data_IF_199156219873
#
_entry.id   IF_199156219873
#
_cell.length_a   1.000
_cell.length_b   1.000
_cell.length_c   1.000
_cell.angle_alpha   90.00
_cell.angle_beta   90.00
_cell.angle_gamma   90.00
#
_symmetry.space_group_name_H-M   'P 1'
#
loop_
_entity.id
_entity.type
_entity.pdbx_description
1 polymer ?
#
# COMPACT_ATOMS: atom_id res chain seq x y z
N UNK A 1 -0.22 -7.93 6.02
CA UNK A 1 -0.28 -7.33 4.48
C UNK A 1 0.33 -6.25 4.76
N UNK A 2 0.00 -5.10 5.22
CA UNK A 2 0.77 -4.09 5.20
C UNK A 2 2.64 -4.10 5.31
N UNK A 3 2.58 -4.71 6.23
CA UNK A 3 4.56 -4.50 6.16
C UNK A 3 5.16 -5.27 4.91
N UNK A 4 4.35 -6.10 4.79
CA UNK A 4 4.73 -6.41 3.28
C UNK A 4 4.66 -5.97 1.91
N UNK A 5 3.70 -5.32 1.60
CA UNK A 5 3.39 -4.14 0.69
C UNK A 5 4.20 -3.12 0.70
N UNK A 6 4.53 -2.22 1.86
CA UNK A 6 5.25 -0.94 1.94
C UNK A 6 6.52 -1.38 1.26
N UNK A 7 7.05 -3.19 1.71
CA UNK A 7 8.88 -2.96 1.05
C UNK A 7 8.93 -3.06 -0.43
N UNK A 8 7.64 -3.40 -0.61
CA UNK A 8 7.25 -4.06 -2.68
C UNK A 8 7.19 -2.86 -3.22
N UNK A 9 6.93 -1.24 -2.62
CA UNK A 9 6.99 -0.18 -3.30
C UNK A 9 8.09 0.58 -3.20
N UNK A 10 9.06 -0.18 -3.44
CA UNK A 10 10.32 0.74 -3.83
C UNK A 10 10.11 1.05 -5.16
N UNK A 11 9.93 1.78 -5.43
CA UNK A 11 10.66 3.47 -6.22
C UNK A 11 9.86 3.57 -8.11
N UNK A 12 9.50 3.21 -8.29
CA UNK A 12 8.99 2.75 -9.99
C UNK A 12 7.79 4.16 -9.86
N UNK A 13 7.25 4.60 -9.08
CA UNK A 13 6.22 5.43 -8.85
C UNK A 13 6.80 6.87 -9.22
N UNK A 14 7.98 7.18 -7.96
CA UNK A 14 8.51 8.43 -8.55
C UNK A 14 9.41 8.69 -9.51
N UNK A 15 10.03 8.09 -10.61
CA UNK A 15 10.58 8.36 -11.55
C UNK A 15 9.02 8.06 -12.92
N UNK A 16 8.24 7.73 -12.62
CA UNK A 16 6.79 7.17 -13.94
C UNK A 16 6.29 8.56 -13.17
N UNK A 17 6.35 9.32 -12.69
CA UNK A 17 4.98 10.41 -12.35
C UNK A 17 5.93 11.88 -13.20
N UNK A 18 7.32 11.50 -13.34
CA UNK A 18 7.85 12.89 -13.94
C UNK A 18 7.90 12.60 -15.44
N UNK A 19 7.38 11.79 -16.06
CA UNK A 19 6.94 11.72 -17.50
C UNK A 19 5.64 12.20 -17.99
N UNK A 20 4.69 12.08 -17.62
CA UNK A 20 3.20 12.26 -17.80
C UNK A 20 2.86 13.66 -17.32
N UNK A 21 3.36 14.85 -18.05
CA UNK A 21 2.96 15.67 -18.09
C UNK A 21 3.60 17.29 -19.26
N UNK A 22 2.86 16.74 -20.37
CA UNK A 22 2.81 18.06 -21.37
C UNK A 22 1.47 17.98 -22.54
N UNK A 23 0.88 18.76 -21.95
CA UNK A 23 -0.08 18.93 -23.42
C UNK A 23 0.49 19.98 -23.82
N UNK A 24 0.76 20.05 -25.22
CA UNK A 24 0.91 21.33 -26.20
C UNK A 24 0.25 22.02 -25.53
N UNK A 25 -0.06 23.21 -25.17
CA UNK A 25 -1.07 24.44 -25.90
C UNK A 25 0.25 25.46 -25.67
N UNK A 26 0.85 25.49 -27.38
CA UNK A 26 0.40 26.70 -28.36
C UNK A 26 0.09 27.71 -27.69
N UNK A 27 0.46 29.24 -27.01
CA UNK A 27 -0.09 30.77 -27.89
C UNK A 27 0.06 31.45 -26.40
N UNK A 28 0.69 32.48 -26.55
CA UNK A 28 0.30 33.83 -26.15
C UNK A 28 1.42 34.15 -24.81
N UNK A 29 2.18 35.00 -24.96
CA UNK A 29 2.13 36.53 -24.13
C UNK A 29 3.51 36.27 -23.51
N UNK A 30 4.40 37.29 -24.32
CA UNK A 30 5.92 38.36 -24.23
C UNK A 30 5.76 38.48 -22.38
N UNK A 31 5.94 37.94 -21.45
CA UNK A 31 6.57 39.18 -20.03
C UNK A 31 8.29 38.76 -20.22
N UNK A 32 8.78 39.91 -19.97
CA UNK A 32 10.35 39.96 -19.83
C UNK A 32 10.28 39.51 -18.33
N UNK A 33 11.61 38.46 -18.45
CA UNK A 33 12.16 37.93 -17.05
C UNK A 33 12.99 39.19 -15.99
N UNK A 34 11.48 39.40 -14.89
CA UNK A 34 12.10 39.94 -14.03
C UNK A 34 13.33 39.30 -12.87
N UNK A 35 14.38 39.79 -13.24
CA UNK A 35 15.80 38.99 -12.32
C UNK A 35 15.03 39.33 -10.93
N UNK A 36 14.76 38.05 -10.17
CA UNK A 36 15.22 38.28 -8.98
C UNK A 36 16.63 38.13 -8.26
N UNK A 37 17.45 39.37 -8.35
CA UNK A 37 18.42 39.20 -7.91
C UNK A 37 18.49 38.82 -6.40
N UNK A 38 19.28 37.79 -5.78
CA UNK A 38 19.99 38.03 -4.46
C UNK A 38 19.08 37.95 -3.31
N UNK A 39 18.90 36.68 -2.88
CA UNK A 39 18.00 36.55 -1.47
C UNK A 39 19.82 36.72 -0.88
N UNK A 40 19.78 36.95 0.13
CA UNK A 40 21.52 36.81 0.44
C UNK A 40 21.82 35.44 0.90
N UNK A 41 22.71 34.95 0.25
CA UNK A 41 23.62 34.00 0.72
C UNK A 41 24.66 34.12 1.80
N UNK A 42 24.58 33.69 3.04
CA UNK A 42 25.36 33.78 4.25
C UNK A 42 24.42 33.73 5.47
N UNK A 43 23.54 32.39 5.53
CA UNK A 43 24.09 31.68 7.01
C UNK A 43 24.00 30.19 6.66
N UNK A 44 25.37 29.55 7.50
CA UNK A 44 24.55 27.88 7.77
C UNK A 44 24.58 27.85 8.38
N UNK A 45 23.03 28.29 9.13
CA UNK A 45 22.32 27.55 10.37
C UNK A 45 22.67 26.07 9.72
N UNK A 46 23.49 25.50 10.00
CA UNK A 46 23.69 23.88 10.51
C UNK A 46 22.23 23.27 10.71
N UNK A 47 21.50 23.11 9.56
CA UNK A 47 20.45 22.75 9.09
C UNK A 47 20.33 21.21 10.46
N UNK A 48 20.12 21.22 11.64
CA UNK A 48 19.97 20.30 12.73
C UNK A 48 19.21 19.33 11.75
N UNK A 49 19.68 18.83 11.38
CA UNK A 49 19.20 17.49 10.45
C UNK A 49 18.73 16.13 12.07
N UNK A 50 17.47 16.31 12.43
CA UNK A 50 17.90 15.63 13.69
C UNK A 50 18.48 13.94 13.40
N UNK A 51 19.18 13.55 14.06
CA UNK A 51 19.38 12.08 13.97
C UNK A 51 18.17 11.30 14.34
N UNK A 52 17.97 10.37 12.92
CA UNK A 52 17.37 8.77 13.83
C UNK A 52 16.86 8.77 15.22
N UNK A 53 15.93 8.78 16.28
CA UNK A 53 16.20 7.90 17.29
C UNK A 53 17.01 6.32 17.41
N UNK A 54 17.60 5.93 18.41
CA UNK A 54 18.36 4.97 18.68
C UNK A 54 17.45 3.54 18.67
N UNK A 55 16.15 3.95 19.70
CA UNK A 55 15.19 3.20 20.07
C UNK A 55 13.94 3.78 20.09
N UNK A 56 12.44 3.30 19.15
CA UNK A 56 11.54 3.91 19.67
C UNK A 56 10.89 3.73 21.39
N UNK A 57 10.35 4.78 21.85
CA UNK A 57 9.39 4.78 23.04
C UNK A 57 8.13 4.80 22.94
N UNK A 58 7.32 4.64 23.63
CA UNK A 58 5.86 4.29 23.87
C UNK A 58 5.23 5.83 23.18
N UNK A 59 6.20 6.85 23.65
CA UNK A 59 5.45 8.03 23.34
C UNK A 59 5.26 8.65 21.89
N UNK A 60 6.55 8.04 21.53
CA UNK A 60 6.99 8.65 19.72
C UNK A 60 6.05 7.39 18.94
N UNK A 61 5.83 6.35 19.49
CA UNK A 61 5.12 5.03 18.78
C UNK A 61 3.52 5.26 18.82
N UNK A 62 3.35 5.60 19.60
CA UNK A 62 1.31 6.28 19.97
C UNK A 62 1.42 7.53 18.97
N UNK A 63 2.65 8.45 19.31
CA UNK A 63 2.61 10.16 18.40
C UNK A 63 2.37 10.00 17.12
N UNK A 64 3.01 8.87 16.49
CA UNK A 64 2.38 8.50 14.96
C UNK A 64 1.64 8.05 14.65
N UNK A 65 1.04 7.29 15.66
CA UNK A 65 -0.51 6.81 15.19
C UNK A 65 -1.73 7.58 15.58
N UNK A 66 -1.45 8.51 16.16
CA UNK A 66 -2.10 9.75 16.59
C UNK A 66 -2.27 10.63 15.53
N UNK A 67 -1.01 10.58 14.68
CA UNK A 67 -0.91 12.01 13.91
C UNK A 67 -1.27 11.11 12.69
N UNK A 68 -1.25 10.41 12.11
CA UNK A 68 -2.21 9.32 10.70
C UNK A 68 -3.55 9.08 11.26
N UNK A 69 -4.15 8.97 12.32
CA UNK A 69 -5.44 9.27 12.16
C UNK A 69 -5.84 10.38 12.16
N UNK A 70 -5.41 11.68 12.91
CA UNK A 70 -5.76 13.10 12.96
C UNK A 70 -5.28 13.65 11.34
N UNK A 71 -4.64 13.30 10.29
CA UNK A 71 -4.09 13.64 9.38
C UNK A 71 -5.84 12.47 8.01
N UNK A 72 -6.05 11.87 8.33
CA UNK A 72 -7.03 10.87 7.81
C UNK A 72 -8.67 11.60 8.10
N UNK A 73 -8.82 12.52 9.80
CA UNK A 73 -9.91 12.81 10.40
C UNK A 73 -10.30 14.12 9.89
N UNK A 74 -8.98 14.67 9.76
CA UNK A 74 -9.24 16.44 9.81
C UNK A 74 -7.90 16.93 9.09
N UNK A 75 -7.52 16.69 8.09
CA UNK A 75 -6.28 16.78 7.28
C UNK A 75 -6.76 17.04 5.70
N UNK A 76 -5.49 17.32 5.19
CA UNK A 76 -5.25 17.53 3.81
C UNK A 76 -5.36 15.49 3.29
N UNK A 77 -5.08 14.91 4.15
CA UNK A 77 -5.54 13.43 3.46
C UNK A 77 -6.82 13.18 3.42
N UNK A 78 -7.30 13.14 4.55
CA UNK A 78 -9.08 13.27 4.40
C UNK A 78 -9.80 13.80 2.84
N UNK A 79 -9.42 15.14 2.49
CA UNK A 79 -9.53 15.71 1.50
C UNK A 79 -9.21 14.61 0.11
N UNK A 80 -7.98 14.67 0.39
CA UNK A 80 -7.55 13.49 -1.05
C UNK A 80 -8.21 12.42 -1.40
N UNK A 81 -8.00 11.69 -0.35
CA UNK A 81 -9.21 10.16 -0.48
C UNK A 81 -10.30 10.70 -0.92
N UNK A 82 -11.06 11.61 -0.30
CA UNK A 82 -12.42 11.70 -0.45
C UNK A 82 -12.62 12.03 -2.12
N UNK A 83 -11.42 12.75 -2.71
CA UNK A 83 -11.58 13.65 -4.28
C UNK A 83 -11.24 11.73 -5.00
N UNK A 84 -10.36 10.33 -4.80
CA UNK A 84 -10.90 9.25 -5.31
C UNK A 84 -12.28 8.67 -5.03
N UNK A 85 -12.82 8.98 -4.16
CA UNK A 85 -14.13 8.60 -4.75
C UNK A 85 -15.07 9.13 -5.64
N UNK A 86 -14.17 10.81 -6.33
CA UNK A 86 -15.47 11.64 -7.02
C UNK A 86 -15.17 10.88 -8.23
N UNK A 87 -14.01 10.27 -8.85
CA UNK A 87 -14.02 9.75 -10.10
C UNK A 87 -14.50 8.27 -9.99
N UNK A 88 -15.89 7.99 -10.50
CA UNK A 88 -16.57 6.92 -10.78
C UNK A 88 -15.59 5.75 -11.93
N UNK A 89 -14.95 6.62 -12.66
CA UNK A 89 -14.71 5.70 -13.98
C UNK A 89 -12.83 5.30 -13.62
N UNK A 90 -12.31 5.96 -12.50
CA UNK A 90 -10.95 5.57 -11.88
C UNK A 90 -10.74 3.93 -12.49
N UNK A 91 -9.90 3.44 -13.06
CA UNK A 91 -9.43 2.30 -12.61
C UNK A 91 -9.10 2.06 -11.51
N UNK A 92 -9.71 0.65 -11.12
CA UNK A 92 -9.44 0.19 -9.47
C UNK A 92 -7.63 0.12 -8.71
N UNK A 93 -7.11 -0.21 -10.23
CA UNK A 93 -5.85 -0.41 -9.78
C UNK A 93 -5.09 0.87 -9.59
N UNK A 94 -5.34 2.05 -10.53
CA UNK A 94 -4.85 3.65 -10.00
C UNK A 94 -5.48 3.90 -8.64
N UNK A 95 -6.62 3.65 -8.51
CA UNK A 95 -7.37 3.83 -7.32
C UNK A 95 -6.92 4.12 -6.17
N UNK A 96 -6.46 2.47 -5.99
CA UNK A 96 -5.38 1.67 -5.13
C UNK A 96 -3.93 2.47 -4.98
N UNK A 97 -3.42 2.11 -6.16
CA UNK A 97 -1.81 3.21 -6.35
C UNK A 97 -2.22 4.38 -6.10
N UNK A 98 -3.21 5.36 -6.40
CA UNK A 98 -3.16 6.81 -5.24
C UNK A 98 -3.66 6.80 -3.81
N UNK A 99 -4.42 5.57 -3.64
CA UNK A 99 -4.52 5.85 -2.14
C UNK A 99 -3.33 5.55 -1.34
N UNK A 100 -2.67 4.48 -2.15
CA UNK A 100 -1.09 4.06 -1.49
C UNK A 100 -0.14 5.14 -1.62
N UNK A 101 -0.37 6.09 -2.42
CA UNK A 101 0.59 7.37 -2.72
C UNK A 101 0.24 8.17 -1.32
N UNK A 102 -0.92 8.67 -0.93
CA UNK A 102 -1.19 9.30 -0.36
C UNK A 102 -1.14 8.97 1.31
N UNK A 103 -1.13 7.73 1.53
CA UNK A 103 -0.55 7.24 2.93
C UNK A 103 0.83 7.34 2.76
N UNK A 104 1.42 6.82 2.28
CA UNK A 104 3.28 6.99 2.08
C UNK A 104 3.70 8.30 2.04
N UNK A 105 2.84 9.54 1.81
CA UNK A 105 3.03 10.88 1.59
C UNK A 105 2.64 11.62 3.47
N UNK A 106 1.64 10.75 3.71
CA UNK A 106 1.39 10.98 5.59
C UNK A 106 2.53 10.55 5.99
N UNK A 107 2.52 9.14 5.80
CA UNK A 107 4.18 8.21 6.85
C UNK A 107 5.41 9.67 6.77
N UNK A 108 5.64 9.71 5.13
CA UNK A 108 7.19 10.38 5.12
C UNK A 108 6.81 11.73 5.85
N UNK A 109 5.63 12.42 6.05
CA UNK A 109 5.84 13.51 7.03
C UNK A 109 5.77 13.10 8.40
N UNK A 110 5.08 12.30 8.51
CA UNK A 110 5.44 11.92 10.22
C UNK A 110 6.45 11.79 10.80
N UNK A 111 7.29 10.32 9.88
CA UNK A 111 8.34 10.17 9.97
C UNK A 111 9.64 10.76 10.08
N UNK A 112 9.73 12.23 9.70
CA UNK A 112 10.44 13.49 9.28
C UNK A 112 10.28 14.00 10.56
N UNK A 113 9.16 14.39 11.30
CA UNK A 113 8.85 15.00 12.58
C UNK A 113 9.47 14.46 13.88
N UNK A 114 9.72 13.15 13.63
CA UNK A 114 10.80 12.38 14.56
C UNK A 114 12.41 12.01 14.20
N UNK A 115 12.88 12.91 13.50
CA UNK A 115 13.97 12.64 12.97
C UNK A 115 14.76 11.59 11.70
N UNK A 116 13.76 10.94 11.44
CA UNK A 116 14.16 10.12 10.42
C UNK A 116 14.30 10.64 8.83
N UNK A 117 14.90 10.34 7.94
CA UNK A 117 15.03 10.45 6.82
C UNK A 117 13.42 10.82 6.44
N UNK A 118 12.78 12.10 5.41
CA UNK A 118 11.81 12.27 4.81
C UNK A 118 12.27 11.17 3.29
N UNK A 119 11.89 10.01 3.43
CA UNK A 119 12.20 9.15 2.13
C UNK A 119 11.53 7.29 2.68
N UNK A 120 11.12 6.73 1.82
CA UNK A 120 11.08 5.81 1.97
C UNK A 120 11.99 4.84 2.76
N UNK A 121 13.19 5.09 2.56
CA UNK A 121 14.54 4.60 3.50
C UNK A 121 14.04 4.94 5.40
N UNK A 122 13.33 5.94 5.36
CA UNK A 122 13.32 6.17 6.52
C UNK A 122 12.04 5.88 7.43
N UNK A 123 10.74 5.68 6.42
CA UNK A 123 9.64 5.24 6.53
C UNK A 123 10.57 3.49 6.93
N UNK A 124 11.20 3.05 5.65
CA UNK A 124 11.12 1.19 6.77
C UNK A 124 12.30 1.12 7.70
N UNK A 125 13.25 2.08 7.99
CA UNK A 125 13.81 2.14 9.09
C UNK A 125 12.59 2.54 10.51
N UNK A 126 11.59 3.01 10.45
CA UNK A 126 10.55 3.75 11.17
C UNK A 126 9.60 2.46 11.91
N UNK A 127 9.48 1.23 10.67
CA UNK A 127 8.77 0.00 10.50
C UNK A 127 9.13 -0.73 10.74
N UNK A 128 10.50 -0.69 10.92
CA UNK A 128 11.58 -1.82 11.62
C UNK A 128 11.90 -1.50 13.08
N UNK A 129 11.90 -0.46 13.41
CA UNK A 129 11.65 -0.08 14.81
C UNK A 129 10.69 -0.41 15.43
N UNK A 130 9.57 0.09 14.94
CA UNK A 130 8.19 -0.37 15.54
C UNK A 130 7.86 -1.35 15.64
N UNK A 131 8.15 -2.09 14.77
CA UNK A 131 7.99 -3.86 14.82
C UNK A 131 8.68 -4.17 16.20
N UNK A 132 9.80 -4.17 15.94
CA UNK A 132 10.51 -4.44 17.22
C UNK A 132 10.27 -4.24 18.46
N UNK A 133 10.09 -2.79 18.64
CA UNK A 133 9.18 -2.22 20.15
C UNK A 133 8.08 -2.81 20.27
N UNK A 134 7.07 -2.72 19.17
CA UNK A 134 5.89 -3.08 19.64
C UNK A 134 6.29 -4.87 20.16
N UNK A 135 6.99 -6.02 19.34
CA UNK A 135 6.94 -7.48 19.52
C UNK A 135 7.77 -7.27 21.22
N UNK A 136 8.39 -6.25 21.53
CA UNK A 136 9.09 -6.58 23.24
C UNK A 136 7.26 -5.80 24.36
N UNK A 137 6.71 -5.29 23.97
CA UNK A 137 5.38 -4.89 24.72
C UNK A 137 4.67 -6.33 24.75
N UNK A 138 3.87 -6.04 26.30
CA UNK A 138 2.87 -6.66 26.34
C UNK A 138 2.19 -7.42 25.29
N UNK A 139 1.12 -8.45 25.48
CA UNK A 139 0.30 -8.54 24.46
C UNK A 139 -0.87 -7.54 24.09
N UNK A 140 -1.16 -7.31 25.36
CA UNK A 140 -2.29 -6.17 25.21
C UNK A 140 -2.19 -4.88 24.18
N UNK A 141 -0.42 -4.22 24.78
CA UNK A 141 -0.77 -3.29 23.91
C UNK A 141 -0.22 -3.30 22.11
N UNK A 142 0.27 -4.96 22.33
CA UNK A 142 0.44 -5.37 20.91
C UNK A 142 -0.34 -5.53 19.90
N UNK A 143 -1.84 -5.95 20.62
CA UNK A 143 -3.43 -5.67 20.02
C UNK A 143 -3.75 -4.30 19.63
N UNK A 144 -3.60 -3.33 20.87
CA UNK A 144 -3.63 -1.76 20.49
C UNK A 144 -3.42 -1.09 19.15
N UNK A 145 -1.97 -1.45 19.07
CA UNK A 145 -1.13 -1.38 17.84
C UNK A 145 -1.19 -2.09 16.51
N UNK A 146 -1.84 -2.97 16.75
CA UNK A 146 -2.81 -3.91 15.79
C UNK A 146 -3.86 -2.86 15.47
N UNK A 147 -4.42 -2.69 16.18
CA UNK A 147 -6.46 -2.32 16.10
C UNK A 147 -5.86 -0.70 15.35
N UNK A 148 -5.24 -0.18 15.82
CA UNK A 148 -4.51 1.55 15.63
C UNK A 148 -4.50 1.38 13.64
N UNK A 149 -3.36 0.34 13.53
CA UNK A 149 -3.21 0.41 12.23
C UNK A 149 -4.20 -0.19 11.29
N UNK A 150 -5.08 -1.17 11.98
CA UNK A 150 -6.29 -1.90 10.91
C UNK A 150 -7.55 -0.68 11.19
N UNK A 151 -7.59 0.51 11.85
CA UNK A 151 -8.83 1.26 11.51
C UNK A 151 -8.28 2.79 10.43
N UNK A 152 -6.81 2.67 10.92
CA UNK A 152 -5.96 3.77 9.83
C UNK A 152 -6.47 3.11 8.85
N UNK A 153 -6.05 1.83 7.98
CA UNK A 153 -6.33 1.06 6.83
C UNK A 153 -8.03 0.71 6.83
N UNK A 154 -8.94 0.94 7.51
CA UNK A 154 -10.32 1.01 7.34
C UNK A 154 -11.41 2.29 6.95
N UNK A 155 -10.51 3.06 7.47
CA UNK A 155 -11.19 4.61 7.50
C UNK A 155 -10.75 4.73 5.72
N UNK A 156 -9.08 5.00 5.52
CA UNK A 156 -8.81 5.15 4.34
C UNK A 156 -9.44 4.34 3.27
N UNK A 157 -9.98 2.96 3.16
CA UNK A 157 -10.76 2.41 2.37
C UNK A 157 -12.09 3.01 1.76
N UNK A 158 -12.69 3.06 3.46
CA UNK A 158 -14.21 4.18 3.74
C UNK A 158 -14.21 5.42 2.99
N UNK A 159 -13.15 6.30 2.73
CA UNK A 159 -12.81 7.77 2.09
C UNK A 159 -12.70 7.50 0.41
N UNK A 160 -11.52 6.19 0.74
CA UNK A 160 -11.33 6.43 -1.04
C UNK A 160 -11.82 5.94 -1.53
N UNK A 161 -12.94 5.31 -0.92
CA UNK A 161 -14.17 4.20 -2.12
C UNK A 161 -15.50 4.52 -1.46
N UNK A 162 -15.61 5.60 -0.62
CA UNK A 162 -16.49 6.04 -0.19
C UNK A 162 -17.88 5.12 0.02
N UNK A 163 -17.85 4.63 1.12
CA UNK A 163 -18.31 3.00 1.49
C UNK A 163 -19.11 3.42 2.93
N UNK A 164 -19.45 5.10 3.07
CA UNK A 164 -20.02 5.18 3.53
C UNK A 164 -21.77 4.71 4.49
N UNK A 165 -22.40 4.83 3.07
CA UNK A 165 -23.57 4.37 2.64
C UNK A 165 -23.64 2.74 2.90
N UNK A 166 -22.98 1.72 2.23
CA UNK A 166 -22.91 -0.03 2.59
C UNK A 166 -22.80 -0.21 3.72
N UNK A 167 -21.66 0.58 4.81
CA UNK A 167 -21.36 0.16 6.22
C UNK A 167 -22.54 0.71 6.82
N UNK A 168 -23.03 1.98 6.57
CA UNK A 168 -24.33 2.18 7.55
C UNK A 168 -25.45 0.81 7.31
N UNK A 169 -25.36 0.12 6.38
CA UNK A 169 -26.89 -1.00 6.58
C UNK A 169 -26.04 -2.29 8.01
N UNK A 170 -24.72 -1.58 8.48
CA UNK A 170 -24.75 -2.34 9.60
C UNK A 170 -23.92 -4.25 8.99
N UNK A 171 -24.29 -4.25 7.94
CA UNK A 171 -24.16 -5.89 7.09
C UNK A 171 -22.36 -5.70 7.02
N UNK A 172 -21.84 -5.23 7.21
CA UNK A 172 -20.39 -5.25 7.37
C UNK A 172 -19.45 -4.74 8.73
N UNK A 173 -20.01 -4.77 9.53
CA UNK A 173 -20.29 -3.98 10.92
C UNK A 173 -19.29 -5.56 11.75
N UNK A 174 -20.08 -6.95 11.48
CA UNK A 174 -19.90 -7.67 12.28
C UNK A 174 -18.45 -8.32 11.47
N UNK A 175 -17.67 -9.09 12.48
CA UNK A 175 -16.33 -9.40 12.31
C UNK A 175 -16.58 -10.66 11.41
N UNK A 176 -16.42 -11.14 10.33
CA UNK A 176 -15.99 -12.14 9.35
C UNK A 176 -15.16 -13.01 10.80
N UNK A 177 -16.06 -14.48 10.56
CA UNK A 177 -15.65 -15.51 11.90
C UNK A 177 -13.93 -15.74 11.01
N UNK A 178 -13.28 -16.45 11.65
CA UNK A 178 -11.82 -16.74 11.41
C UNK A 178 -11.73 -17.49 10.23
N UNK A 179 -12.56 -18.72 10.07
CA UNK A 179 -12.81 -19.94 9.44
C UNK A 179 -13.32 -19.07 8.29
N UNK A 180 -14.40 -18.18 8.23
CA UNK A 180 -14.77 -17.91 6.56
C UNK A 180 -13.43 -16.90 6.31
N UNK A 181 -13.15 -16.21 7.46
CA UNK A 181 -12.11 -15.46 6.14
C UNK A 181 -10.41 -16.31 6.01
N UNK A 182 -10.18 -17.43 6.54
CA UNK A 182 -9.20 -18.45 6.18
C UNK A 182 -10.31 -19.19 4.56
N UNK A 183 -11.57 -19.22 4.46
CA UNK A 183 -11.82 -19.80 3.48
C UNK A 183 -11.98 -18.62 2.43
N UNK A 184 -12.54 -17.74 2.35
CA UNK A 184 -11.95 -16.63 1.68
C UNK A 184 -10.64 -16.31 0.98
N UNK A 185 -9.41 -16.40 1.98
CA UNK A 185 -8.09 -16.49 1.63
C UNK A 185 -7.60 -17.30 1.00
N UNK A 186 -7.73 -18.23 0.80
CA UNK A 186 -7.69 -20.18 0.45
C UNK A 186 -8.56 -19.57 -1.09
N UNK A 187 -9.46 -19.57 -1.34
CA UNK A 187 -10.07 -19.15 -2.22
C UNK A 187 -9.59 -18.14 -3.23
N UNK A 188 -9.13 -17.07 -2.71
CA UNK A 188 -7.95 -16.07 -3.28
C UNK A 188 -7.57 -16.36 -4.10
N UNK A 189 -6.22 -17.22 -3.01
CA UNK A 189 -5.12 -18.00 -3.39
C UNK A 189 -5.43 -19.01 -4.47
N UNK A 190 -6.17 -19.99 -3.89
CA UNK A 190 -6.44 -21.00 -4.98
C UNK A 190 -6.50 -20.21 -6.75
N UNK A 191 -7.11 -19.17 -6.74
CA UNK A 191 -7.42 -18.53 -7.87
C UNK A 191 -6.65 -17.44 -8.89
N UNK A 192 -5.68 -16.63 -7.78
CA UNK A 192 -4.38 -16.36 -7.89
C UNK A 192 -3.31 -17.47 -8.98
N UNK A 193 -3.46 -18.68 -8.02
CA UNK A 193 -2.00 -19.79 -8.93
C UNK A 193 -3.10 -19.99 -10.29
N UNK A 194 -4.04 -20.46 -10.33
CA UNK A 194 -4.77 -21.03 -11.36
C UNK A 194 -3.86 -20.92 -13.05
N UNK A 195 -3.75 -21.85 -13.76
CA UNK A 195 -2.79 -22.22 -14.80
C UNK A 195 -2.81 -20.74 -15.58
N UNK A 196 -4.03 -20.48 -16.25
CA UNK A 196 -4.53 -19.27 -17.20
C UNK A 196 -4.39 -18.10 -16.53
N UNK A 197 -4.20 -17.46 -15.57
CA UNK A 197 -3.68 -16.34 -14.88
C UNK A 197 -2.15 -16.36 -14.61
N UNK A 198 -1.51 -17.31 -14.14
CA UNK A 198 0.12 -17.36 -14.49
C UNK A 198 0.77 -17.69 -16.27
N UNK A 199 -0.43 -17.76 -16.88
CA UNK A 199 0.33 -18.19 -18.48
C UNK A 199 -0.35 -16.28 -18.91
N UNK A 200 -1.07 -15.84 -18.40
CA UNK A 200 -1.26 -14.58 -19.00
C UNK A 200 -0.31 -13.40 -17.80
N UNK A 201 -0.41 -13.78 -16.69
CA UNK A 201 0.79 -12.85 -16.14
C UNK A 201 2.32 -13.09 -16.84
N UNK A 202 2.61 -14.34 -17.09
CA UNK A 202 4.05 -14.74 -17.84
C UNK A 202 4.08 -13.81 -19.67
N UNK A 203 3.07 -13.95 -19.94
CA UNK A 203 2.51 -13.54 -21.55
C UNK A 203 2.70 -12.02 -21.01
N UNK A 204 1.94 -11.39 -20.29
CA UNK A 204 2.25 -10.01 -19.99
C UNK A 204 3.82 -9.38 -19.96
N UNK A 205 4.25 -9.78 -18.92
CA UNK A 205 5.29 -9.65 -18.35
C UNK A 205 6.73 -10.05 -19.99
N UNK A 206 6.37 -10.78 -19.93
CA UNK A 206 7.14 -11.15 -21.45
C UNK A 206 7.17 -10.53 -22.46
N UNK A 207 6.12 -9.62 -22.31
CA UNK A 207 5.93 -8.93 -23.45
C UNK A 207 6.30 -6.93 -22.91
N UNK A 208 7.05 -6.80 -21.80
CA UNK A 208 7.65 -5.72 -21.54
C UNK A 208 8.85 -5.09 -22.39
N UNK A 209 8.93 -3.85 -22.48
CA UNK A 209 10.39 -3.62 -22.90
C UNK A 209 11.30 -3.89 -22.14
N UNK A 210 12.18 -4.37 -22.30
CA UNK A 210 13.51 -4.75 -21.20
C UNK A 210 14.23 -3.65 -21.35
N UNK A 211 14.34 -3.11 -19.61
CA UNK A 211 15.28 -1.84 -19.36
C UNK A 211 16.34 -2.06 -18.88
N UNK A 212 17.75 -1.22 -19.06
CA UNK A 212 18.73 -1.31 -18.28
C UNK A 212 18.77 -1.12 -16.91
N UNK A 213 17.80 -0.35 -16.32
CA UNK A 213 17.23 0.01 -14.96
C UNK A 213 16.36 -1.22 -14.50
N UNK A 214 16.97 -2.01 -13.68
CA UNK A 214 16.23 -3.65 -12.96
C UNK A 214 15.14 -3.16 -12.25
N UNK A 215 15.46 -1.65 -11.56
CA UNK A 215 13.87 -1.22 -10.63
C UNK A 215 13.11 -0.59 -11.54
N UNK A 216 13.00 -0.36 -12.96
CA UNK A 216 12.11 0.26 -13.97
C UNK A 216 11.57 -1.08 -14.04
N UNK A 217 12.42 -1.85 -14.22
CA UNK A 217 11.67 -3.70 -15.35
C UNK A 217 11.11 -3.94 -13.90
N UNK A 218 11.52 -4.36 -12.93
CA UNK A 218 10.43 -4.93 -11.45
C UNK A 218 9.54 -4.19 -11.18
N UNK A 219 9.76 -2.33 -11.56
CA UNK A 219 8.04 -1.80 -11.47
C UNK A 219 6.80 -1.94 -12.22
N UNK A 220 7.49 -2.23 -13.64
CA UNK A 220 6.70 -2.46 -14.68
C UNK A 220 5.75 -3.85 -14.31
N UNK A 221 6.76 -5.19 -13.98
CA UNK A 221 6.43 -6.26 -13.88
C UNK A 221 5.23 -6.57 -12.65
N UNK A 222 5.84 -5.34 -11.31
CA UNK A 222 4.72 -5.49 -10.37
C UNK A 222 3.43 -4.66 -10.64
N UNK A 223 3.47 -3.54 -11.48
CA UNK A 223 2.00 -2.88 -12.02
C UNK A 223 1.03 -3.83 -13.25
N UNK A 224 2.01 -5.14 -13.89
CA UNK A 224 1.11 -5.80 -14.82
C UNK A 224 0.53 -7.16 -13.41
N UNK A 225 1.27 -7.35 -12.60
CA UNK A 225 0.72 -8.09 -11.11
C UNK A 225 -0.20 -7.97 -10.91
N UNK A 226 -0.45 -6.31 -10.41
CA UNK A 226 -1.50 -6.22 -9.76
C UNK A 226 -2.77 -6.05 -10.67
N UNK A 227 -2.85 -5.23 -12.04
CA UNK A 227 -3.27 -5.26 -13.22
C UNK A 227 -4.04 -6.89 -13.06
N UNK A 228 -3.35 -8.02 -13.30
CA UNK A 228 -3.91 -9.46 -13.61
C UNK A 228 -4.72 -9.48 -12.35
N UNK A 229 -3.97 -9.51 -11.22
CA UNK A 229 -4.14 -9.75 -9.90
C UNK A 229 -5.87 -9.28 -9.64
N UNK A 230 -5.75 -7.60 -9.68
CA UNK A 230 -7.84 -7.21 -9.54
C UNK A 230 -8.02 -7.39 -10.37
N UNK A 231 -7.78 -7.39 -12.11
CA UNK A 231 -8.83 -7.75 -13.38
C UNK A 231 -9.12 -9.36 -12.99
N UNK A 232 -8.51 -9.86 -13.18
CA UNK A 232 -8.60 -11.64 -13.53
C UNK A 232 -9.08 -12.33 -12.29
N UNK A 233 -8.27 -12.14 -11.12
CA UNK A 233 -8.67 -13.10 -9.97
C UNK A 233 -9.65 -12.31 -9.05
N UNK A 234 -9.72 -11.09 -8.89
CA UNK A 234 -10.88 -10.60 -8.21
C UNK A 234 -12.20 -10.15 -8.78
N UNK A 235 -12.21 -9.11 -9.62
CA UNK A 235 -13.16 -8.64 -10.49
C UNK A 235 -13.47 -9.38 -12.06
N UNK A 236 -12.74 -10.31 -12.36
CA UNK A 236 -13.15 -11.30 -13.62
C UNK A 236 -13.93 -12.29 -13.05
N UNK A 237 -14.47 -12.81 -13.98
CA UNK A 237 -15.32 -13.86 -14.70
C UNK A 237 -17.05 -13.33 -14.08
N UNK A 238 -17.96 -14.04 -14.22
CA UNK A 238 -19.69 -13.43 -13.67
C UNK A 238 -19.99 -15.22 -12.97
N UNK A 239 -20.25 -15.17 -11.29
CA UNK A 239 -20.07 -13.83 -10.97
C UNK A 239 -18.27 -13.90 -11.01
N UNK A 240 -18.17 -12.54 -10.09
CA UNK A 240 -16.69 -12.56 -9.92
C UNK A 240 -16.52 -13.17 -8.48
N UNK A 241 -14.99 -13.21 -7.89
CA UNK A 241 -14.27 -13.69 -6.95
C UNK A 241 -14.87 -12.82 -5.36
N UNK A 242 -15.63 -11.55 -5.92
CA UNK A 242 -15.83 -10.61 -5.16
C UNK A 242 -17.35 -10.96 -4.74
N UNK A 243 -17.82 -11.17 -5.94
CA UNK A 243 -19.67 -11.29 -5.63
C UNK A 243 -19.69 -13.55 -5.23
N UNK A 244 -18.74 -13.96 -5.37
CA UNK A 244 -19.14 -15.48 -5.15
C UNK A 244 -18.85 -15.22 -3.12
N UNK A 245 -17.77 -14.28 -2.84
CA UNK A 245 -17.61 -13.96 -1.74
C UNK A 245 -18.52 -13.16 -0.65
N UNK A 246 -19.69 -12.72 -1.65
CA UNK A 246 -20.70 -11.94 -0.95
C UNK A 246 -20.56 -10.77 -0.75
N UNK A 247 -19.77 -10.13 -1.48
CA UNK A 247 -19.99 -8.57 -1.97
C UNK A 247 -20.10 -8.05 -3.53
N UNK A 248 -20.42 -6.81 -3.16
CA UNK A 248 -21.23 -5.91 -4.12
C UNK A 248 -20.14 -6.62 -5.06
N UNK A 249 -20.77 -6.26 -7.12
CA UNK A 249 -19.62 -5.90 -7.82
C UNK A 249 -18.98 -4.75 -7.94
N UNK A 250 -17.65 -5.18 -8.57
CA UNK A 250 -16.97 -4.02 -8.37
C UNK A 250 -15.46 -3.78 -7.64
N UNK A 251 -15.56 -2.46 -8.16
CA UNK A 251 -14.39 -1.58 -6.68
C UNK A 251 -15.14 -1.42 -5.65
N UNK A 252 -16.03 -1.18 -5.50
CA UNK A 252 -16.88 -0.82 -3.94
C UNK A 252 -16.84 -2.18 -3.63
N UNK A 253 -17.25 -3.13 -4.23
CA UNK A 253 -17.39 -5.00 -3.18
C UNK A 253 -15.58 -5.29 -2.99
N UNK A 254 -15.13 -5.08 -3.92
CA UNK A 254 -13.06 -4.99 -3.84
C UNK A 254 -13.04 -4.49 -2.37
N UNK A 255 -12.95 -3.00 -2.64
CA UNK A 255 -12.61 -2.49 -1.01
C UNK A 255 -13.21 -3.04 0.40
N UNK A 256 -14.98 -3.42 -0.05
CA UNK A 256 -15.61 -3.67 1.44
C UNK A 256 -14.86 -4.96 1.81
N UNK A 257 -14.63 -5.99 0.85
CA UNK A 257 -13.97 -7.09 1.10
C UNK A 257 -12.28 -6.84 1.85
N UNK A 258 -11.46 -5.71 1.42
CA UNK A 258 -10.55 -5.60 1.89
C UNK A 258 -10.88 -4.80 3.75
N UNK A 259 -11.70 -4.30 3.66
CA UNK A 259 -12.11 -3.81 4.68
C UNK A 259 -13.02 -4.26 5.77
N UNK A 260 -13.45 -5.76 5.71
CA UNK A 260 -13.60 -6.74 6.26
C UNK A 260 -11.97 -7.77 6.70
N UNK A 261 -11.54 -7.97 5.49
CA UNK A 261 -10.84 -8.97 5.55
C UNK A 261 -9.35 -8.32 6.42
N UNK A 262 -9.85 -7.00 7.09
CA UNK A 262 -8.29 -6.28 7.29
C UNK A 262 -8.28 -7.17 9.22
N UNK A 263 -9.40 -7.53 9.09
CA UNK A 263 -9.47 -8.01 11.19
C UNK A 263 -8.45 -9.32 10.82
N UNK A 264 -8.19 -9.65 9.96
CA UNK A 264 -7.58 -11.41 9.44
C UNK A 264 -6.28 -11.40 9.12
N UNK A 265 -5.60 -9.76 9.16
CA UNK A 265 -4.37 -9.72 8.20
C UNK A 265 -3.08 -10.53 8.77
N UNK A 266 -3.40 -10.89 10.44
CA UNK A 266 -2.62 -11.38 11.18
C UNK A 266 -2.90 -12.83 11.61
N UNK A 267 -3.73 -13.37 10.48
CA UNK A 267 -4.12 -14.75 11.17
C UNK A 267 -2.82 -15.28 9.82
N UNK A 268 -2.21 -16.40 11.07
CA UNK A 268 -1.50 -17.24 10.35
C UNK A 268 -1.32 -17.78 8.92
N UNK A 269 -2.70 -18.47 9.23
CA UNK A 269 -3.07 -18.84 7.70
C UNK A 269 -3.71 -18.17 6.77
N UNK A 270 -4.26 -17.53 6.55
CA UNK A 270 -4.77 -16.22 5.94
C UNK A 270 -3.15 -15.54 4.93
N UNK A 271 -2.14 -14.87 5.76
CA UNK A 271 -1.09 -14.72 5.65
C UNK A 271 0.28 -15.70 4.55
N UNK A 272 -0.30 -17.34 5.04
CA UNK A 272 0.66 -18.05 4.26
C UNK A 272 -0.07 -18.31 3.31
N UNK A 273 -1.54 -18.26 2.69
CA UNK A 273 -2.10 -18.76 1.32
C UNK A 273 -1.47 -17.27 0.56
N UNK A 274 -2.09 -16.11 1.16
CA UNK A 274 -1.47 -15.16 0.51
C UNK A 274 -0.23 -14.88 0.09
N UNK A 275 0.89 -15.06 1.24
CA UNK A 275 2.39 -15.47 0.93
C UNK A 275 2.89 -16.33 -0.54
N UNK A 276 2.28 -17.73 -0.15
CA UNK A 276 2.26 -18.55 -1.24
C UNK A 276 1.97 -18.54 -2.46
N UNK A 277 0.71 -17.53 -2.46
CA UNK A 277 -0.06 -17.32 -3.87
C UNK A 277 1.28 -16.39 -4.22
N UNK A 278 1.81 -15.16 -3.49
CA UNK A 278 2.03 -14.25 -4.80
C UNK A 278 3.70 -14.23 -4.68
N UNK A 279 4.05 -15.38 -3.77
CA UNK A 279 5.64 -16.02 -4.63
C UNK A 279 5.28 -16.75 -6.24
N UNK A 280 4.29 -17.23 -6.24
CA UNK A 280 3.92 -18.18 -7.78
C UNK A 280 3.97 -17.29 -8.84
N UNK A 281 2.78 -15.98 -8.41
CA UNK A 281 2.79 -14.96 -9.13
C UNK A 281 4.52 -13.95 -9.80
N UNK A 282 5.05 -14.29 -8.73
CA UNK A 282 6.24 -13.35 -9.00
C UNK A 282 7.41 -14.26 -9.68
N UNK A 283 6.90 -15.45 -9.44
CA UNK A 283 7.96 -16.24 -10.26
C UNK A 283 7.61 -16.88 -11.69
N UNK A 284 6.08 -16.11 -11.81
CA UNK A 284 5.25 -16.14 -13.10
C UNK A 284 5.47 -15.01 -14.14
N UNK A 285 5.73 -13.77 -13.30
CA UNK A 285 6.31 -12.64 -13.90
C UNK A 285 8.00 -12.91 -14.10
N UNK A 286 9.14 -13.67 -14.30
CA UNK A 286 9.94 -13.60 -14.29
C UNK A 286 10.76 -12.91 -12.96
N UNK A 287 10.09 -12.76 -11.95
CA UNK A 287 11.02 -11.82 -10.44
C UNK A 287 11.41 -13.13 -10.15
N UNK A 288 12.94 -12.73 -9.92
CA UNK A 288 13.78 -13.46 -8.91
C UNK A 288 14.08 -13.35 -7.69
N UNK A 289 13.33 -13.67 -6.59
CA UNK A 289 13.02 -14.25 -5.17
C UNK A 289 14.59 -13.88 -4.53
N UNK A 290 15.28 -13.99 -5.35
CA UNK A 290 16.58 -14.14 -4.43
C UNK A 290 17.30 -12.27 -4.35
N UNK A 291 16.51 -11.93 -5.38
CA UNK A 291 17.32 -10.49 -5.69
C UNK A 291 16.40 -9.51 -5.06
N UNK A 292 15.12 -9.93 -4.62
CA UNK A 292 13.73 -9.13 -4.07
C UNK A 292 14.23 -8.44 -2.62
N UNK A 293 14.75 -7.35 -2.53
CA UNK A 293 15.12 -6.72 -1.53
C UNK A 293 14.02 -6.97 -0.26
N UNK A 294 14.68 -7.68 0.62
CA UNK A 294 13.71 -7.76 1.67
C UNK A 294 12.38 -9.32 1.49
N UNK A 295 12.54 -9.83 0.40
CA UNK A 295 12.30 -11.42 0.25
C UNK A 295 13.39 -12.45 1.13
N UNK A 296 14.42 -12.24 1.18
CA UNK A 296 15.39 -12.95 2.09
C UNK A 296 15.35 -12.66 3.56
N UNK A 297 14.14 -11.73 4.08
CA UNK A 297 14.84 -12.07 5.72
C UNK A 297 12.57 -11.87 5.97
N UNK A 298 11.97 -12.66 5.03
CA UNK A 298 11.12 -13.55 6.18
C UNK A 298 11.41 -14.32 6.71
N UNK A 299 11.67 -14.44 8.29
CA UNK A 299 11.59 -15.84 9.03
C UNK A 299 10.68 -16.61 8.89
N UNK A 300 10.57 -18.12 7.85
CA UNK A 300 9.90 -18.57 8.28
C UNK A 300 9.80 -19.13 9.93
N UNK A 301 8.27 -18.78 10.50
CA UNK A 301 8.62 -18.82 12.03
C UNK A 301 8.61 -20.73 12.15
N UNK A 302 9.46 -21.09 12.79
CA UNK A 302 9.30 -22.91 12.61
C UNK A 302 7.53 -23.03 13.40
N UNK A 303 6.93 -23.90 12.85
CA UNK A 303 5.66 -23.98 13.44
C UNK A 303 6.05 -24.51 14.95
N UNK A 304 5.02 -23.66 15.40
CA UNK A 304 5.21 -24.06 17.17
C UNK A 304 4.52 -25.05 17.52
N UNK A 305 5.35 -26.20 18.13
CA UNK A 305 4.88 -27.33 18.10
C UNK A 305 4.08 -27.35 19.43
#
# INVERSE_FOLDING_TARGET
MFASASRSLRSPLTKACGRFSRPTAAAAAKQSPQSFSSLPQDDPQSQFIPSPPTALNMEMATGIQDANQLFLKHGVGQQRLKLLSEDPNMPLVIKWQRMMQIYLGMQLHTVAGLGYQASEQGIMMYTQQLAQFVGTCEPSVQDQFREVGRTTWRDMLKLAFALEDELATGKYDEELGVVDARNASHKVASKMIEPHILDELATKCGQLPSDDDQEVEMGMKHQVIQDVVVNQVYLGGSPSLVEELGYPEGAKGYALMQYVMAYHENDPLCMEYTSSSMVKLWQAAGLDLGNVPGAGGMPMAPPSV
#
